data_IF_803616353749
#
_entry.id   IF_803616353749
#
_cell.length_a   1.000
_cell.length_b   1.000
_cell.length_c   1.000
_cell.angle_alpha   90.00
_cell.angle_beta   90.00
_cell.angle_gamma   90.00
#
_symmetry.space_group_name_H-M   'P 1'
#
loop_
_entity.id
_entity.type
_entity.pdbx_description
1 polymer ?
#
# COMPACT_ATOMS: atom_id res chain seq x y z
N UNK A 1 0.40 -14.27 26.19
CA UNK A 1 0.51 -14.06 24.73
C UNK A 1 2.21 -13.43 25.09
N UNK A 2 3.43 -13.70 24.75
CA UNK A 2 4.28 -13.15 24.35
C UNK A 2 4.69 -12.14 23.47
N UNK A 3 4.32 -10.90 23.72
CA UNK A 3 5.35 -10.21 22.67
C UNK A 3 6.33 -9.68 22.85
N UNK A 4 7.21 -10.45 22.01
CA UNK A 4 8.22 -10.28 21.53
C UNK A 4 9.26 -9.11 20.83
N UNK A 5 9.15 -8.16 22.02
CA UNK A 5 9.29 -6.90 21.33
C UNK A 5 10.95 -7.22 20.81
N UNK A 6 11.33 -6.74 19.80
CA UNK A 6 12.18 -7.15 18.82
C UNK A 6 13.22 -6.05 19.12
N UNK A 7 14.68 -6.92 20.17
CA UNK A 7 15.80 -5.90 21.08
C UNK A 7 16.25 -5.24 20.06
N UNK A 8 16.52 -5.29 18.92
CA UNK A 8 17.23 -4.69 17.52
C UNK A 8 16.44 -3.95 16.91
N UNK A 9 15.00 -2.91 16.87
CA UNK A 9 14.75 -2.25 16.56
C UNK A 9 15.52 -0.93 16.74
N UNK A 10 16.48 -0.45 16.21
CA UNK A 10 17.03 0.99 16.03
C UNK A 10 16.30 1.40 14.66
N UNK A 11 15.82 2.96 15.23
CA UNK A 11 15.23 3.54 13.85
C UNK A 11 16.10 3.24 13.00
N UNK A 12 15.61 3.60 11.05
CA UNK A 12 16.59 3.62 10.36
C UNK A 12 17.21 4.56 9.81
N UNK A 13 18.79 4.61 10.05
CA UNK A 13 19.36 5.88 9.62
C UNK A 13 18.86 7.06 8.44
N UNK A 14 19.08 8.17 8.76
CA UNK A 14 18.21 9.60 8.31
C UNK A 14 19.38 9.36 6.96
N UNK A 15 20.07 8.58 6.36
CA UNK A 15 20.85 8.98 4.99
C UNK A 15 20.07 7.61 4.38
N UNK A 16 18.97 6.83 4.54
CA UNK A 16 18.21 5.47 4.19
C UNK A 16 16.61 6.41 4.21
N UNK A 17 16.48 6.92 2.86
CA UNK A 17 14.86 7.42 3.14
C UNK A 17 14.39 5.96 2.41
N UNK A 18 12.60 6.55 3.14
CA UNK A 18 11.63 5.04 2.64
C UNK A 18 10.89 5.91 2.38
N UNK A 19 10.58 5.80 0.96
CA UNK A 19 9.75 6.64 -0.27
C UNK A 19 8.09 5.82 -0.25
N UNK A 20 7.96 4.63 0.51
CA UNK A 20 6.65 3.85 0.13
C UNK A 20 6.10 2.87 -1.21
N UNK A 21 7.25 3.41 -2.24
CA UNK A 21 7.17 3.02 -3.62
C UNK A 21 7.82 1.89 -3.25
N UNK A 22 8.67 1.01 -2.56
CA UNK A 22 9.35 0.22 -2.30
C UNK A 22 8.84 -1.22 -2.02
N UNK A 23 7.45 -0.99 -1.73
CA UNK A 23 6.39 -1.70 -1.48
C UNK A 23 5.56 -2.35 -2.18
N UNK A 24 4.67 -3.54 -2.79
CA UNK A 24 3.62 -3.53 -3.81
C UNK A 24 2.28 -2.75 -3.30
N UNK A 25 1.30 -2.05 -3.88
CA UNK A 25 0.71 -1.33 -3.68
C UNK A 25 -0.59 -1.90 -3.23
N UNK A 26 -1.31 -1.77 -1.92
CA UNK A 26 -1.90 -2.47 -1.42
C UNK A 26 -3.34 -1.88 -2.18
N UNK A 27 -5.06 -2.45 -2.18
CA UNK A 27 -5.86 -2.27 -2.64
C UNK A 27 -6.29 -0.78 -2.08
N UNK A 28 -6.30 -0.53 -0.61
CA UNK A 28 -6.36 0.37 -0.11
C UNK A 28 -5.95 1.43 -0.45
N UNK A 29 -4.36 1.69 -0.63
CA UNK A 29 -3.78 2.64 -1.30
C UNK A 29 -4.71 3.07 -3.08
N UNK A 30 -4.97 1.76 -3.71
CA UNK A 30 -5.64 2.45 -4.93
C UNK A 30 -6.56 3.17 -4.75
N UNK A 31 -8.10 2.72 -3.77
CA UNK A 31 -9.03 3.51 -3.60
C UNK A 31 -8.24 4.86 -3.03
N UNK A 32 -7.51 5.19 -2.09
CA UNK A 32 -7.58 6.84 -1.49
C UNK A 32 -6.96 7.14 -2.66
N UNK A 33 -6.22 6.68 -3.48
CA UNK A 33 -5.48 7.29 -5.16
C UNK A 33 -6.84 8.04 -5.96
N UNK A 34 -8.01 7.48 -5.61
CA UNK A 34 -9.11 7.97 -6.51
C UNK A 34 -9.59 9.23 -5.75
N UNK A 35 -9.05 9.66 -4.46
CA UNK A 35 -9.90 10.48 -3.32
C UNK A 35 -11.02 10.20 -3.08
N UNK A 36 -11.18 8.75 -2.70
CA UNK A 36 -12.61 8.42 -2.17
C UNK A 36 -12.61 7.82 -0.83
N UNK A 37 -13.81 7.18 -0.12
CA UNK A 37 -13.68 6.32 1.11
C UNK A 37 -13.75 5.19 0.45
N UNK A 38 -12.65 4.35 1.91
CA UNK A 38 -12.55 2.98 1.62
C UNK A 38 -14.13 2.44 1.88
N UNK A 39 -14.50 1.97 0.86
CA UNK A 39 -15.67 0.68 1.45
C UNK A 39 -15.27 -0.74 0.88
N UNK A 40 -16.33 -1.50 1.37
CA UNK A 40 -15.84 -3.35 0.83
C UNK A 40 -15.89 -3.28 -0.67
N UNK A 41 -16.88 -2.64 -0.96
CA UNK A 41 -17.14 -2.54 -2.47
C UNK A 41 -16.15 -1.91 -3.21
N UNK A 42 -15.43 -0.96 -2.94
CA UNK A 42 -13.87 -0.49 -3.54
C UNK A 42 -12.87 -1.16 -3.26
N UNK A 43 -12.80 -1.58 -2.27
CA UNK A 43 -11.58 -2.91 -2.26
C UNK A 43 -11.58 -3.65 -2.48
N UNK A 44 -13.11 -4.35 -2.82
CA UNK A 44 -13.09 -5.59 -3.75
C UNK A 44 -12.45 -5.20 -5.44
N UNK A 45 -13.23 -4.21 -5.94
CA UNK A 45 -12.95 -3.68 -7.40
C UNK A 45 -11.57 -3.78 -7.45
N UNK A 46 -10.76 -2.69 -6.40
CA UNK A 46 -9.47 -2.68 -6.38
C UNK A 46 -8.44 -3.79 -6.46
N UNK A 47 -8.87 -4.68 -5.43
CA UNK A 47 -8.29 -6.02 -5.30
C UNK A 47 -8.56 -6.86 -6.78
N UNK A 48 -9.49 -6.84 -7.16
CA UNK A 48 -9.67 -7.54 -8.75
C UNK A 48 -8.41 -6.44 -9.78
N UNK A 49 -8.39 -4.81 -9.75
CA UNK A 49 -7.94 -4.17 -10.86
C UNK A 49 -6.38 -4.50 -10.29
N UNK A 50 -6.07 -4.42 -9.29
CA UNK A 50 -4.05 -5.51 -8.80
C UNK A 50 -3.66 -6.75 -9.26
N UNK A 51 -5.24 -7.56 -9.08
CA UNK A 51 -4.92 -8.95 -9.46
C UNK A 51 -4.54 -9.22 -11.56
N UNK A 52 -5.70 -8.16 -11.92
CA UNK A 52 -5.48 -7.76 -13.30
C UNK A 52 -4.74 -6.99 -13.95
N UNK A 53 -4.03 -5.89 -13.51
CA UNK A 53 -2.74 -5.02 -13.75
C UNK A 53 -1.88 -4.74 -13.32
N UNK A 54 -1.88 -5.13 -11.89
CA UNK A 54 -0.54 -5.23 -10.73
C UNK A 54 -0.39 -3.70 -10.62
N UNK A 55 0.80 -3.03 -10.31
CA UNK A 55 1.18 -1.84 -9.98
C UNK A 55 0.80 -0.73 -10.65
N UNK A 56 0.47 -1.23 -12.45
CA UNK A 56 0.02 -0.46 -13.42
C UNK A 56 -1.74 -0.05 -13.17
N UNK A 57 -2.19 -0.63 -12.86
CA UNK A 57 -3.56 0.12 -11.89
C UNK A 57 -3.77 1.41 -11.35
N UNK A 58 -2.41 1.95 -10.92
CA UNK A 58 -2.13 3.29 -10.42
C UNK A 58 -2.34 4.07 -11.26
N UNK A 59 -1.41 3.80 -12.46
CA UNK A 59 -1.18 5.08 -13.62
C UNK A 59 -2.59 4.72 -13.92
N UNK A 60 -3.72 4.21 -13.77
CA UNK A 60 -4.78 4.13 -14.46
C UNK A 60 -5.93 4.90 -13.84
N UNK A 61 -5.53 5.01 -12.70
CA UNK A 61 -6.09 5.87 -11.22
C UNK A 61 -5.99 7.24 -11.31
N UNK A 62 -4.80 7.30 -11.47
CA UNK A 62 -3.85 8.81 -11.32
C UNK A 62 -3.56 9.18 -12.70
N UNK A 63 -3.87 9.76 -14.06
CA UNK A 63 -3.90 9.87 -15.21
C UNK A 63 -2.63 11.12 -15.31
#
# INVERSE_FOLDING_TARGET
>A
MTDSTDSDSKPTPDSRLHTGAENPVDPIDLVQATGRDVTEKRLAQAKKDLEEHGAAAVEKVLP
#
